data_IF_637668728605
#
_entry.id   IF_637668728605
#
_cell.length_a   1.000
_cell.length_b   1.000
_cell.length_c   1.000
_cell.angle_alpha   90.00
_cell.angle_beta   90.00
_cell.angle_gamma   90.00
#
_symmetry.space_group_name_H-M   'P 1'
#
loop_
_entity.id
_entity.type
_entity.pdbx_description
1 polymer ?
#
# COMPACT_ATOMS: atom_id res chain seq x y z
N UNK A 1 1.19 -48.78 -17.23
CA UNK A 1 0.13 -48.96 -16.89
C UNK A 1 -0.89 -48.11 -16.86
N UNK A 2 -1.41 -47.89 -18.26
CA UNK A 2 -1.84 -47.13 -18.19
C UNK A 2 -3.63 -47.09 -18.87
N UNK A 3 -4.45 -47.02 -18.30
CA UNK A 3 -6.14 -47.01 -18.57
C UNK A 3 -6.60 -46.26 -19.40
N UNK A 4 -7.74 -46.61 -20.76
CA UNK A 4 -8.37 -45.41 -21.39
C UNK A 4 -9.23 -45.13 -20.57
N UNK A 5 -9.49 -43.73 -21.05
CA UNK A 5 -10.85 -42.81 -20.80
C UNK A 5 -11.67 -42.76 -21.43
N UNK A 6 -13.01 -43.90 -21.68
CA UNK A 6 -14.09 -44.03 -22.17
C UNK A 6 -15.02 -42.64 -21.99
N UNK A 7 -14.92 -42.00 -23.23
CA UNK A 7 -15.91 -40.70 -23.47
C UNK A 7 -17.44 -41.29 -23.76
N UNK A 8 -18.16 -40.76 -22.74
CA UNK A 8 -19.60 -41.05 -23.31
C UNK A 8 -20.46 -39.81 -23.49
N UNK A 9 -20.56 -39.37 -25.03
CA UNK A 9 -21.40 -37.82 -25.14
C UNK A 9 -22.80 -38.12 -25.16
N UNK A 10 -23.42 -38.12 -24.61
CA UNK A 10 -25.39 -38.48 -24.44
C UNK A 10 -25.21 -36.62 -24.59
N UNK A 11 -25.84 -36.62 -25.87
CA UNK A 11 -25.61 -34.80 -26.21
C UNK A 11 -27.90 -35.43 -25.66
N UNK A 12 -28.03 -34.59 -25.10
CA UNK A 12 -29.41 -34.56 -24.98
C UNK A 12 -30.18 -33.11 -25.75
N UNK A 13 -31.34 -33.30 -27.03
CA UNK A 13 -31.62 -31.99 -27.51
C UNK A 13 -32.20 -30.63 -27.15
N UNK A 14 -31.83 -29.44 -27.26
CA UNK A 14 -31.86 -28.22 -27.26
C UNK A 14 -33.33 -28.14 -27.09
N UNK A 15 -33.88 -27.99 -26.08
CA UNK A 15 -35.36 -26.60 -26.08
C UNK A 15 -34.41 -25.21 -26.12
N UNK A 16 -34.80 -24.83 -27.79
CA UNK A 16 -34.17 -23.77 -28.36
C UNK A 16 -35.01 -22.75 -27.77
N UNK A 17 -34.86 -21.94 -26.87
CA UNK A 17 -35.75 -20.96 -26.08
C UNK A 17 -35.16 -19.78 -26.69
N UNK A 18 -36.15 -19.06 -27.73
CA UNK A 18 -35.55 -18.06 -28.41
C UNK A 18 -36.23 -16.92 -28.06
N UNK A 19 -35.81 -16.31 -27.13
CA UNK A 19 -36.00 -15.42 -27.14
C UNK A 19 -34.59 -14.26 -27.16
N UNK A 20 -34.00 -14.15 -28.20
CA UNK A 20 -33.51 -13.18 -28.51
C UNK A 20 -33.79 -12.16 -29.09
N UNK A 21 -34.39 -11.27 -28.01
CA UNK A 21 -34.57 -9.91 -27.83
C UNK A 21 -33.50 -9.26 -27.37
N UNK A 22 -32.71 -8.59 -27.71
CA UNK A 22 -31.21 -7.91 -27.33
C UNK A 22 -31.98 -7.23 -25.77
N UNK A 23 -31.68 -7.65 -24.69
CA UNK A 23 -32.48 -6.54 -23.40
C UNK A 23 -31.54 -5.79 -23.49
N UNK A 24 -31.94 -4.33 -24.16
CA UNK A 24 -31.00 -3.57 -23.58
C UNK A 24 -30.55 -2.94 -22.31
N UNK A 25 -29.50 -3.41 -21.74
CA UNK A 25 -28.57 -3.17 -20.57
C UNK A 25 -28.82 -1.35 -20.42
N UNK A 26 -29.80 -0.84 -19.79
CA UNK A 26 -29.21 0.39 -19.72
C UNK A 26 -28.22 0.18 -18.62
N UNK A 27 -27.40 1.28 -18.52
CA UNK A 27 -26.30 1.16 -17.98
C UNK A 27 -27.19 2.52 -16.32
N UNK A 28 -26.74 0.91 -15.20
CA UNK A 28 -27.58 1.90 -13.83
C UNK A 28 -26.99 2.72 -13.35
N UNK A 29 -28.38 3.81 -12.82
CA UNK A 29 -27.91 5.04 -12.95
C UNK A 29 -26.87 4.99 -12.12
N UNK A 30 -26.00 6.72 -12.11
CA UNK A 30 -24.91 6.55 -10.57
C UNK A 30 -25.19 6.16 -9.31
N UNK A 31 -26.78 6.80 -9.07
CA UNK A 31 -27.08 6.80 -7.71
C UNK A 31 -27.33 5.14 -7.24
N UNK A 32 -27.79 4.19 -8.25
CA UNK A 32 -27.90 3.27 -7.99
C UNK A 32 -26.50 2.65 -8.04
N UNK A 33 -25.31 2.91 -8.60
CA UNK A 33 -24.50 2.29 -8.62
C UNK A 33 -23.64 2.78 -7.12
N UNK A 34 -23.96 4.61 -6.80
CA UNK A 34 -23.15 4.06 -5.54
C UNK A 34 -23.39 3.69 -4.50
N UNK A 35 -25.40 3.33 -4.75
CA UNK A 35 -25.79 2.77 -3.46
C UNK A 35 -25.39 1.25 -3.19
N UNK A 36 -25.29 0.78 -4.68
CA UNK A 36 -24.72 -0.65 -4.79
C UNK A 36 -23.46 -0.64 -4.35
N UNK A 37 -22.53 0.07 -4.45
CA UNK A 37 -20.60 0.00 -3.84
C UNK A 37 -20.73 -0.02 -2.49
N UNK A 38 -21.88 1.20 -1.96
CA UNK A 38 -21.62 1.40 -0.48
C UNK A 38 -22.26 -0.04 0.42
N UNK A 39 -23.13 -0.63 -0.04
CA UNK A 39 -23.57 -1.36 0.64
C UNK A 39 -22.53 -2.76 0.32
N UNK A 40 -22.05 -3.10 -0.77
CA UNK A 40 -20.94 -4.41 -1.04
C UNK A 40 -19.75 -3.76 -0.30
N UNK A 41 -19.48 -2.85 0.25
CA UNK A 41 -18.17 -2.67 1.13
C UNK A 41 -18.73 -2.15 2.99
N UNK A 42 -20.18 -1.80 2.97
CA UNK A 42 -20.64 -1.88 4.63
C UNK A 42 -20.15 -2.62 5.55
N UNK A 43 -20.04 -3.64 5.24
CA UNK A 43 -19.15 -4.36 6.50
C UNK A 43 -17.96 -4.59 6.21
N UNK A 44 -16.92 -3.79 5.44
CA UNK A 44 -15.74 -3.36 5.70
C UNK A 44 -15.43 -2.21 6.20
N UNK A 45 -16.48 -1.60 6.60
CA UNK A 45 -16.13 -0.01 7.22
C UNK A 45 -16.34 -0.46 8.87
N UNK A 46 -16.79 -1.62 9.09
CA UNK A 46 -16.90 -1.95 10.81
C UNK A 46 -15.31 -2.35 11.29
N UNK A 47 -14.78 -0.82 11.96
CA UNK A 47 -13.21 -1.15 12.73
C UNK A 47 -13.73 -1.66 13.84
N UNK A 48 -12.79 -2.75 14.49
CA UNK A 48 -12.86 -3.09 15.46
C UNK A 48 -11.48 -3.24 16.22
N UNK A 49 -11.38 -1.74 16.86
CA UNK A 49 -10.77 -1.76 17.82
C UNK A 49 -9.77 -2.51 18.54
N UNK A 50 -10.03 -3.33 19.15
CA UNK A 50 -9.40 -4.70 19.58
C UNK A 50 -8.19 -5.82 18.40
N UNK A 51 -9.51 -5.65 17.20
CA UNK A 51 -8.34 -6.50 16.19
C UNK A 51 -7.16 -5.84 15.72
N UNK A 52 -7.37 -4.69 15.52
CA UNK A 52 -6.08 -3.85 15.52
C UNK A 52 -5.08 -3.59 16.57
N UNK A 53 -5.73 -3.03 17.90
CA UNK A 53 -4.94 -3.34 19.08
C UNK A 53 -3.81 -4.90 18.55
N UNK A 54 -4.65 -5.94 19.17
CA UNK A 54 -3.96 -7.51 19.05
C UNK A 54 -3.03 -7.62 18.21
N UNK A 55 -3.75 -6.94 16.66
CA UNK A 55 -2.70 -7.63 15.36
C UNK A 55 -1.40 -6.60 15.52
N UNK A 56 -1.38 -5.50 16.09
CA UNK A 56 -0.58 -4.91 16.20
C UNK A 56 0.58 -4.73 17.39
N UNK A 57 -0.19 -5.38 18.38
CA UNK A 57 0.61 -5.82 19.66
C UNK A 57 1.61 -7.06 19.15
N UNK A 58 0.91 -7.97 18.89
CA UNK A 58 1.52 -9.03 18.80
C UNK A 58 2.47 -9.38 17.64
N UNK A 59 2.44 -8.51 16.33
CA UNK A 59 3.61 -8.17 15.57
C UNK A 59 4.75 -7.56 16.10
N UNK A 60 4.90 -6.35 17.22
CA UNK A 60 5.06 -5.06 17.35
C UNK A 60 6.09 -6.86 18.69
N UNK A 61 5.69 -7.42 19.53
CA UNK A 61 5.91 -8.12 20.57
C UNK A 61 7.13 -9.12 19.53
N UNK A 62 6.98 -9.78 18.88
CA UNK A 62 7.30 -10.54 17.38
C UNK A 62 8.90 -9.79 17.15
N UNK A 63 8.70 -9.02 16.88
CA UNK A 63 9.85 -8.02 15.79
C UNK A 63 10.45 -7.78 16.95
N UNK A 64 9.83 -6.85 18.27
CA UNK A 64 10.88 -6.73 19.72
C UNK A 64 11.87 -8.09 20.39
N UNK A 65 11.00 -9.40 20.26
CA UNK A 65 11.56 -10.29 20.82
C UNK A 65 12.65 -11.02 20.33
N UNK A 66 12.30 -10.77 18.96
CA UNK A 66 13.53 -11.32 17.64
C UNK A 66 14.52 -10.14 17.58
N UNK A 67 14.49 -8.64 18.18
CA UNK A 67 16.05 -8.01 18.30
C UNK A 67 16.87 -8.05 19.89
N UNK A 68 15.98 -8.23 20.65
CA UNK A 68 16.24 -8.32 21.88
C UNK A 68 17.15 -10.36 21.85
N UNK A 69 16.68 -10.95 21.09
CA UNK A 69 17.43 -12.21 21.01
C UNK A 69 18.58 -12.53 20.03
N UNK A 70 18.56 -11.57 18.96
CA UNK A 70 19.56 -11.04 18.25
C UNK A 70 20.79 -10.89 19.33
N UNK A 71 20.61 -9.54 19.92
CA UNK A 71 21.11 -9.08 20.90
C UNK A 71 22.23 -9.88 21.94
N UNK A 72 21.34 -11.31 22.41
CA UNK A 72 22.02 -12.07 23.20
C UNK A 72 22.54 -13.06 22.44
N UNK A 73 23.30 -12.84 21.06
CA UNK A 73 23.90 -13.78 20.41
C UNK A 73 25.13 -12.93 19.93
N UNK A 74 26.51 -12.92 20.52
CA UNK A 74 27.55 -11.86 19.85
C UNK A 74 28.05 -12.11 18.05
N UNK A 75 28.27 -11.34 17.30
CA UNK A 75 28.07 -11.38 15.97
C UNK A 75 28.46 -12.80 15.45
N UNK A 76 27.36 -12.88 15.05
CA UNK A 76 27.26 -14.98 14.59
C UNK A 76 26.02 -15.14 13.36
N UNK A 77 25.92 -16.33 13.11
CA UNK A 77 24.79 -16.26 12.15
C UNK A 77 23.39 -16.36 12.95
N UNK A 78 23.62 -16.61 14.10
CA UNK A 78 22.43 -16.67 15.04
C UNK A 78 21.87 -15.24 15.27
N UNK A 79 22.66 -13.90 14.92
CA UNK A 79 22.64 -12.41 15.20
C UNK A 79 22.11 -12.45 13.73
N UNK A 80 22.39 -12.37 12.57
CA UNK A 80 22.06 -12.47 11.16
C UNK A 80 20.43 -12.76 10.97
N UNK A 81 20.75 -14.03 11.02
CA UNK A 81 19.14 -14.59 11.19
C UNK A 81 17.99 -13.95 11.86
N UNK A 82 18.19 -13.88 13.00
CA UNK A 82 17.22 -13.27 14.31
C UNK A 82 17.14 -11.54 14.02
N UNK A 83 17.58 -10.85 13.28
CA UNK A 83 17.44 -9.46 12.25
C UNK A 83 16.84 -9.83 11.62
N UNK A 84 17.09 -10.79 10.34
CA UNK A 84 16.21 -10.98 9.43
C UNK A 84 15.08 -11.17 9.61
N UNK A 85 14.40 -12.22 10.62
CA UNK A 85 13.30 -12.33 10.87
C UNK A 85 13.00 -10.89 11.57
N UNK A 86 13.15 -10.20 12.27
CA UNK A 86 13.25 -9.36 13.27
C UNK A 86 12.28 -8.25 12.16
N UNK A 87 13.42 -8.11 10.14
CA UNK A 87 13.36 -7.15 10.05
C UNK A 87 11.84 -7.17 8.86
N UNK A 88 11.27 -8.99 9.09
CA UNK A 88 10.55 -9.13 8.19
C UNK A 88 9.21 -8.69 9.19
N UNK A 89 9.32 -9.13 10.62
CA UNK A 89 8.03 -8.85 11.25
C UNK A 89 8.26 -7.01 11.43
N UNK A 90 9.11 -6.29 11.52
CA UNK A 90 8.42 -5.05 11.08
C UNK A 90 8.09 -4.12 10.08
N UNK A 91 8.69 -5.27 8.92
CA UNK A 91 7.97 -4.33 7.55
C UNK A 91 6.58 -4.85 7.84
N UNK A 92 5.79 -6.24 8.80
CA UNK A 92 4.70 -6.09 8.65
C UNK A 92 3.79 -4.86 9.92
N UNK A 93 4.79 -4.31 10.70
CA UNK A 93 4.35 -3.21 11.52
C UNK A 93 4.16 -2.76 11.20
N UNK A 94 5.30 -1.71 10.22
CA UNK A 94 5.10 -0.80 9.04
C UNK A 94 3.96 -0.62 8.05
N UNK A 95 3.42 -2.04 7.95
CA UNK A 95 2.09 -2.14 6.66
C UNK A 95 1.11 -1.65 7.74
N UNK A 96 0.77 -1.64 9.06
CA UNK A 96 0.30 -1.42 10.14
C UNK A 96 -0.02 0.28 9.42
N UNK A 97 1.05 0.78 9.89
CA UNK A 97 1.06 2.34 9.65
C UNK A 97 -0.19 2.93 8.91
N UNK A 98 -0.37 2.18 7.50
CA UNK A 98 -0.81 2.41 6.14
C UNK A 98 -2.57 2.25 7.06
N UNK A 99 -3.34 1.60 7.77
CA UNK A 99 -4.54 1.70 8.20
C UNK A 99 -4.19 2.49 9.46
N UNK A 100 -3.42 2.96 9.94
CA UNK A 100 -3.72 3.77 11.44
C UNK A 100 -3.67 5.36 10.36
N UNK A 101 -2.88 5.48 9.45
CA UNK A 101 -3.09 6.67 8.32
C UNK A 101 -4.74 6.86 8.38
N UNK A 102 -5.11 6.01 7.87
CA UNK A 102 -6.72 6.19 7.20
C UNK A 102 -7.39 5.85 8.88
N UNK A 103 -7.25 5.94 9.91
CA UNK A 103 -7.46 5.34 11.19
C UNK A 103 -9.03 4.80 11.00
N UNK A 104 -7.96 3.48 10.72
CA UNK A 104 -8.85 2.31 10.04
C UNK A 104 -8.25 1.00 10.83
N UNK A 105 -6.85 1.24 11.18
CA UNK A 105 -6.07 0.20 12.83
C UNK A 105 -7.02 -0.27 13.72
N UNK A 106 -7.56 1.37 15.04
CA UNK A 106 -8.05 1.26 15.40
C UNK A 106 -9.26 1.68 15.76
N UNK A 107 -9.49 2.81 14.95
CA UNK A 107 -10.44 3.90 14.76
C UNK A 107 -10.31 5.20 15.75
N UNK A 108 -9.20 4.94 16.51
CA UNK A 108 -9.01 5.72 17.86
C UNK A 108 -7.85 6.68 17.07
N UNK A 109 -8.29 8.08 16.77
CA UNK A 109 -7.21 8.97 16.03
C UNK A 109 -5.67 9.23 16.58
N UNK A 110 -6.02 9.61 17.95
CA UNK A 110 -4.65 9.80 18.44
C UNK A 110 -3.98 8.46 19.05
N UNK A 111 -4.89 7.48 19.20
CA UNK A 111 -3.77 6.33 18.88
C UNK A 111 -2.99 5.78 17.83
N UNK A 112 -4.32 6.11 16.61
CA UNK A 112 -3.59 5.16 15.36
C UNK A 112 -2.70 5.95 14.49
N UNK A 113 -2.80 7.50 14.96
CA UNK A 113 -1.94 8.31 14.85
C UNK A 113 -0.15 8.44 15.63
N UNK A 114 -0.30 8.13 17.11
CA UNK A 114 0.99 7.91 18.04
C UNK A 114 1.60 6.88 17.14
N UNK A 115 0.60 5.94 16.95
CA UNK A 115 1.46 4.43 17.15
C UNK A 115 2.32 4.26 15.36
N UNK A 116 1.49 4.62 14.39
CA UNK A 116 2.06 4.81 13.07
C UNK A 116 3.74 6.10 13.41
N UNK A 117 3.76 6.71 14.27
CA UNK A 117 4.48 7.30 14.38
C UNK A 117 5.80 6.87 15.01
N UNK A 118 5.87 6.54 15.94
CA UNK A 118 6.60 5.46 17.21
C UNK A 118 7.10 4.10 15.97
N UNK A 119 6.11 3.51 15.22
CA UNK A 119 6.63 2.38 14.77
C UNK A 119 7.63 3.12 13.44
N UNK A 120 7.29 3.91 12.78
CA UNK A 120 8.01 4.74 11.78
C UNK A 120 9.56 5.21 12.21
N UNK A 121 9.33 5.76 13.60
CA UNK A 121 10.58 6.73 14.28
C UNK A 121 11.93 5.27 13.99
N UNK A 122 12.22 4.28 13.89
CA UNK A 122 13.29 4.17 13.82
C UNK A 122 14.11 3.64 11.97
N UNK A 123 13.59 4.35 11.22
CA UNK A 123 13.62 4.41 10.41
C UNK A 123 13.69 6.06 9.70
N UNK A 124 13.39 7.00 10.48
CA UNK A 124 12.99 8.28 10.32
C UNK A 124 11.85 8.66 9.42
N UNK A 125 10.95 7.55 9.09
CA UNK A 125 9.81 7.50 8.37
C UNK A 125 8.69 8.67 8.03
N UNK A 126 8.29 9.36 7.36
CA UNK A 126 7.92 10.88 7.92
C UNK A 126 6.37 10.86 7.19
N UNK A 127 5.97 10.24 8.71
CA UNK A 127 4.66 9.99 8.55
C UNK A 127 3.20 10.59 8.45
N UNK A 128 3.31 11.93 8.80
CA UNK A 128 2.96 12.93 8.54
C UNK A 128 3.03 13.30 7.34
N UNK A 129 3.94 13.74 6.73
CA UNK A 129 3.76 13.87 5.31
C UNK A 129 3.22 12.98 4.10
N UNK A 130 3.54 11.58 4.51
CA UNK A 130 3.39 9.89 3.79
C UNK A 130 1.68 10.17 3.66
N UNK A 131 0.64 10.40 5.02
CA UNK A 131 -0.48 10.39 5.39
C UNK A 131 -0.90 11.58 4.25
N UNK A 132 -0.56 12.84 4.57
CA UNK A 132 -1.06 14.24 3.16
C UNK A 132 -0.51 14.16 1.97
N UNK A 133 0.23 12.78 1.39
CA UNK A 133 0.53 12.98 -0.19
C UNK A 133 -0.18 11.04 -0.41
N UNK A 134 -0.45 10.61 0.75
CA UNK A 134 -1.66 9.23 0.19
C UNK A 134 -2.87 9.48 0.73
N UNK A 135 -3.47 10.43 1.19
CA UNK A 135 -4.88 11.42 0.74
C UNK A 135 -4.73 11.94 -0.62
N UNK A 136 -3.83 12.39 -1.33
CA UNK A 136 -3.27 12.98 -2.28
C UNK A 136 -4.00 11.85 -3.70
N UNK A 137 -2.89 11.22 -3.25
CA UNK A 137 -2.95 9.46 -3.96
C UNK A 137 -4.62 9.24 -4.07
N UNK A 138 -4.91 8.81 -3.15
CA UNK A 138 -6.23 8.41 -3.25
C UNK A 138 -7.68 9.71 -3.74
N UNK A 139 -7.27 10.48 -3.70
CA UNK A 139 -8.02 11.65 -4.25
C UNK A 139 -7.91 11.45 -5.63
N UNK A 140 -6.59 11.20 -6.20
CA UNK A 140 -6.04 11.12 -7.76
C UNK A 140 -6.98 10.10 -8.46
N UNK A 141 -6.00 9.04 -7.56
CA UNK A 141 -6.14 7.55 -8.00
C UNK A 141 -5.73 6.97 -9.13
N UNK A 142 -4.45 7.96 -9.84
CA UNK A 142 -3.95 7.54 -11.18
C UNK A 142 -4.63 8.34 -12.36
N UNK A 143 -5.25 9.06 -11.57
CA UNK A 143 -6.18 10.07 -12.64
C UNK A 143 -5.40 11.24 -13.49
N UNK A 144 -4.69 11.66 -12.27
CA UNK A 144 -3.72 12.99 -13.04
C UNK A 144 -1.91 12.24 -12.58
N UNK A 145 -1.07 13.09 -13.64
CA UNK A 145 0.59 12.57 -14.08
C UNK A 145 1.06 13.24 -12.71
N UNK A 146 0.65 13.98 -11.80
CA UNK A 146 1.14 14.85 -10.45
C UNK A 146 0.77 13.85 -9.40
N UNK A 147 0.27 12.14 -9.38
CA UNK A 147 -0.11 11.38 -8.42
C UNK A 147 1.18 11.21 -7.52
N UNK A 148 1.00 11.18 -6.36
CA UNK A 148 2.17 11.13 -5.91
C UNK A 148 2.91 9.54 -5.57
N UNK A 149 2.33 8.56 -5.83
CA UNK A 149 2.17 7.43 -5.94
C UNK A 149 2.14 6.90 -6.95
N UNK A 150 2.16 7.66 -7.90
CA UNK A 150 2.12 7.27 -9.48
C UNK A 150 3.49 6.43 -10.34
N UNK A 151 3.31 5.11 -10.09
CA UNK A 151 4.18 4.19 -10.59
C UNK A 151 4.32 4.41 -11.93
N UNK A 152 3.11 4.61 -12.93
CA UNK A 152 3.31 4.19 -14.34
C UNK A 152 3.96 5.92 -15.10
N UNK A 153 4.79 5.54 -15.95
CA UNK A 153 5.77 6.24 -16.58
C UNK A 153 4.75 6.59 -18.36
N UNK A 154 5.05 8.04 -18.27
CA UNK A 154 4.72 8.22 -19.81
C UNK A 154 5.58 8.31 -20.97
N UNK A 155 5.63 7.91 -22.33
CA UNK A 155 6.24 7.70 -23.16
C UNK A 155 6.88 8.71 -23.04
N UNK A 156 6.67 9.89 -23.21
CA UNK A 156 7.34 11.38 -23.09
C UNK A 156 8.45 11.57 -22.22
N UNK A 157 8.18 11.13 -20.87
CA UNK A 157 8.95 10.89 -19.82
C UNK A 157 9.90 10.43 -19.84
N UNK A 158 9.53 8.91 -20.37
CA UNK A 158 10.37 7.73 -20.91
C UNK A 158 11.60 8.20 -21.62
N UNK A 159 11.52 9.36 -22.98
CA UNK A 159 12.40 9.44 -24.03
C UNK A 159 13.06 10.47 -23.18
N UNK A 160 12.55 11.73 -22.64
CA UNK A 160 13.24 12.10 -22.04
C UNK A 160 14.68 12.10 -20.95
N UNK A 161 14.23 11.05 -20.54
CA UNK A 161 15.49 10.26 -19.54
C UNK A 161 16.74 10.15 -19.92
N UNK A 162 16.93 9.87 -19.08
CA UNK A 162 18.63 9.47 -19.03
C UNK A 162 18.59 7.55 -19.44
N UNK A 163 19.60 7.43 -19.71
CA UNK A 163 20.18 6.34 -20.43
C UNK A 163 19.55 5.75 -19.09
N UNK A 164 20.36 5.63 -17.82
CA UNK A 164 20.13 5.23 -16.11
C UNK A 164 19.17 5.05 -15.82
N UNK A 165 18.34 6.15 -15.87
CA UNK A 165 16.71 5.80 -15.35
C UNK A 165 15.97 5.09 -15.92
N UNK A 166 16.05 5.59 -17.63
CA UNK A 166 15.13 4.05 -18.62
C UNK A 166 15.67 3.07 -18.21
N UNK A 167 17.11 2.33 -17.86
CA UNK A 167 17.01 1.09 -17.59
C UNK A 167 16.45 0.80 -16.70
N UNK A 168 16.60 2.14 -14.84
CA UNK A 168 15.93 1.79 -13.57
C UNK A 168 14.27 1.35 -14.16
N UNK A 169 13.95 2.26 -15.06
CA UNK A 169 12.35 2.13 -15.45
C UNK A 169 11.43 0.83 -15.47
N UNK A 170 12.78 0.01 -16.41
CA UNK A 170 12.56 -1.45 -17.21
C UNK A 170 12.50 -2.51 -15.93
N UNK A 171 13.80 -2.16 -15.07
CA UNK A 171 13.81 -2.84 -13.72
C UNK A 171 13.21 -2.78 -12.62
N UNK A 172 12.08 -1.50 -12.92
CA UNK A 172 11.75 -0.91 -11.71
C UNK A 172 11.64 -1.60 -10.51
N UNK A 173 10.16 -2.81 -11.28
CA UNK A 173 9.88 -3.63 -9.84
C UNK A 173 10.81 -4.44 -9.24
N UNK A 174 11.65 -5.08 -10.05
CA UNK A 174 13.14 -5.91 -9.48
C UNK A 174 13.70 -4.78 -8.62
N UNK A 175 14.17 -3.49 -8.50
CA UNK A 175 14.97 -2.71 -8.05
C UNK A 175 14.27 -2.41 -6.37
N UNK A 176 12.84 -2.48 -6.91
CA UNK A 176 11.89 -1.96 -5.60
C UNK A 176 11.81 -2.90 -4.76
N UNK A 177 11.46 -4.03 -4.82
CA UNK A 177 11.54 -5.41 -4.29
C UNK A 177 12.56 -5.77 -3.95
N UNK A 178 13.96 -6.28 -4.20
CA UNK A 178 14.94 -6.62 -3.87
C UNK A 178 16.06 -5.73 -3.41
N UNK A 179 15.98 -4.48 -3.75
CA UNK A 179 16.78 -3.92 -3.21
C UNK A 179 16.61 -2.77 -2.47
N UNK A 180 15.54 -1.62 -3.03
CA UNK A 180 15.30 -0.78 -2.06
C UNK A 180 14.14 -0.97 -1.01
N UNK A 181 13.17 -1.50 -1.20
CA UNK A 181 11.92 -2.14 -0.49
C UNK A 181 11.47 -1.05 -0.06
N UNK A 182 11.25 -0.64 1.44
CA UNK A 182 10.41 0.58 1.41
C UNK A 182 11.77 1.99 1.36
N UNK A 183 12.40 1.74 1.11
CA UNK A 183 13.40 3.11 1.31
C UNK A 183 13.11 3.78 -0.29
N UNK A 184 13.11 2.42 -1.13
CA UNK A 184 12.61 2.87 -2.39
C UNK A 184 11.57 3.74 -2.65
N UNK A 185 10.41 3.32 -1.72
CA UNK A 185 9.10 4.78 -1.72
C UNK A 185 9.63 5.32 -1.20
N UNK A 186 10.25 5.80 -0.03
CA UNK A 186 11.12 6.85 0.66
C UNK A 186 11.54 7.79 -0.21
N UNK A 187 12.41 7.46 -1.14
CA UNK A 187 13.26 8.41 -1.90
C UNK A 187 12.41 8.68 -3.10
N UNK A 188 11.47 8.08 -3.50
CA UNK A 188 10.28 8.78 -5.21
C UNK A 188 9.33 9.46 -4.41
N UNK A 189 8.99 9.46 -3.41
CA UNK A 189 7.91 10.34 -2.35
C UNK A 189 8.28 11.07 -2.50
N UNK A 190 9.66 11.43 -1.85
CA UNK A 190 10.65 12.70 -1.72
C UNK A 190 10.75 13.59 -3.11
N UNK A 191 11.43 12.59 -3.84
CA UNK A 191 11.64 13.31 -4.92
C UNK A 191 10.96 14.03 -6.09
N UNK A 192 9.70 13.15 -5.72
CA UNK A 192 8.39 13.57 -6.78
C UNK A 192 8.06 14.97 -6.05
N UNK A 193 7.74 14.96 -4.89
CA UNK A 193 7.41 16.23 -3.85
C UNK A 193 8.49 17.72 -4.64
N UNK A 194 9.64 17.01 -4.58
CA UNK A 194 10.40 18.22 -5.14
C UNK A 194 10.57 18.55 -6.38
N UNK A 195 10.40 17.38 -7.99
CA UNK A 195 10.01 17.52 -9.21
C UNK A 195 8.42 18.64 -9.43
N UNK A 196 7.72 18.32 -8.63
CA UNK A 196 6.58 19.05 -8.82
C UNK A 196 5.96 20.33 -7.87
N UNK A 197 7.12 20.50 -7.16
CA UNK A 197 7.56 21.76 -6.08
C UNK A 197 6.52 21.47 -4.98
N UNK A 198 5.67 20.04 -4.83
CA UNK A 198 4.46 20.33 -4.03
C UNK A 198 4.49 20.75 -2.30
N UNK A 199 6.09 20.71 -2.21
CA UNK A 199 6.57 21.34 -0.82
C UNK A 199 6.45 23.23 -0.90
N UNK A 200 6.55 23.52 -2.15
CA UNK A 200 7.11 24.88 -2.36
C UNK A 200 5.41 25.47 -3.15
N UNK A 201 4.64 24.89 -3.62
CA UNK A 201 3.36 25.12 -4.46
C UNK A 201 2.06 24.73 -4.49
N UNK A 202 2.24 23.56 -3.09
CA UNK A 202 0.89 22.96 -3.22
C UNK A 202 0.04 23.71 -2.17
N UNK A 203 -1.53 24.39 -2.28
CA UNK A 203 -1.97 25.53 -1.67
C UNK A 203 -2.07 24.63 -0.01
N UNK A 204 -1.89 23.33 0.16
CA UNK A 204 -2.38 22.71 1.78
C UNK A 204 -1.32 23.45 2.44
N UNK A 205 -1.74 23.66 3.33
CA UNK A 205 -0.93 24.59 4.33
C UNK A 205 -0.32 23.44 5.48
N UNK A 206 -1.40 22.40 5.31
CA UNK A 206 -1.26 21.16 6.43
C UNK A 206 -0.43 20.09 5.91
N UNK A 207 0.19 20.57 4.58
CA UNK A 207 1.67 19.45 3.80
C UNK A 207 2.86 19.66 4.33
N UNK A 208 3.08 21.13 4.26
CA UNK A 208 4.27 22.07 4.92
C UNK A 208 4.22 21.90 6.58
N UNK A 209 3.04 21.86 7.48
CA UNK A 209 3.47 21.77 9.04
C UNK A 209 3.52 19.89 8.92
N UNK A 210 2.46 19.34 8.36
CA UNK A 210 3.23 17.81 8.64
C UNK A 210 4.98 17.72 8.14
N UNK A 211 5.28 18.09 7.25
CA UNK A 211 6.81 18.03 6.87
C UNK A 211 7.64 18.64 8.07
N UNK A 212 7.04 19.62 8.48
CA UNK A 212 7.79 20.33 9.58
C UNK A 212 7.85 19.71 11.05
N UNK A 213 6.73 18.74 11.30
CA UNK A 213 6.84 17.90 12.10
C UNK A 213 7.09 16.71 12.58
N UNK A 214 7.41 15.86 10.79
CA UNK A 214 8.62 14.81 10.79
C UNK A 214 9.34 15.00 10.87
N UNK A 215 9.92 16.35 10.46
CA UNK A 215 11.74 17.03 10.71
C UNK A 215 11.91 17.32 12.42
N UNK A 216 10.72 17.92 13.16
CA UNK A 216 10.99 17.97 14.47
C UNK A 216 10.79 16.47 14.86
N UNK A 217 10.37 15.53 14.41
CA UNK A 217 9.94 14.38 15.22
C UNK A 217 8.35 14.31 15.53
N UNK A 218 7.54 15.17 15.47
CA UNK A 218 6.08 15.29 15.78
C UNK A 218 5.04 15.04 15.15
#
# INVERSE_FOLDING_TARGET
MTAPIKHQATRSPACLNTDSSPKQHHPPSIEVLVRDLRDAVRDCGVVSPWRGLVRTGVIGVLCLGCVAIAWMFPISWAFVVWSAIAAIFYAFWLVSTHEAIHHTLTGWVLWDETIARVISWPILWAVGTYAELHKLHHSWNGRRLDDPERTEWTQAEYDRADGLTRWYVRHQWAIDVFLFGAIGLVLKTFRAGIDHGWFATQPRSRLRWQLAGDVAGW
#
